data_IF_854176508973
#
_entry.id   IF_854176508973
#
_cell.length_a   1.000
_cell.length_b   1.000
_cell.length_c   1.000
_cell.angle_alpha   90.00
_cell.angle_beta   90.00
_cell.angle_gamma   90.00
#
_symmetry.space_group_name_H-M   'P 1'
#
loop_
_entity.id
_entity.type
_entity.pdbx_description
1 polymer ?
#
# COMPACT_ATOMS: atom_id res chain seq x y z
N UNK A 1 14.97 -20.57 13.78
CA UNK A 1 13.62 -19.80 13.08
C UNK A 1 12.72 -19.63 14.58
N UNK A 2 13.74 -18.54 15.82
CA UNK A 2 12.30 -17.61 16.69
C UNK A 2 12.24 -16.78 16.83
N UNK A 3 13.26 -15.96 15.99
CA UNK A 3 13.94 -14.12 15.81
C UNK A 3 12.86 -13.74 14.99
N UNK A 4 11.68 -13.88 14.58
CA UNK A 4 10.62 -13.71 13.43
C UNK A 4 9.59 -13.99 14.05
N UNK A 5 8.58 -14.39 14.99
CA UNK A 5 7.78 -15.09 15.48
C UNK A 5 6.17 -14.55 14.40
N UNK A 6 6.53 -13.47 14.66
CA UNK A 6 5.18 -12.38 14.38
C UNK A 6 5.13 -11.60 13.09
N UNK A 7 6.17 -11.95 12.03
CA UNK A 7 6.22 -10.95 10.92
C UNK A 7 5.62 -12.44 10.03
N UNK A 8 4.39 -11.64 9.26
CA UNK A 8 3.86 -11.83 7.57
C UNK A 8 4.73 -12.40 6.72
N UNK A 9 4.57 -13.18 6.13
CA UNK A 9 5.49 -14.01 4.96
C UNK A 9 4.70 -14.32 4.05
N UNK A 10 5.29 -13.21 2.60
CA UNK A 10 4.58 -14.07 1.11
C UNK A 10 5.59 -14.82 0.57
N UNK A 11 5.13 -16.24 0.08
CA UNK A 11 5.49 -17.23 -0.19
C UNK A 11 5.10 -17.29 -1.75
N UNK A 12 5.86 -17.05 -2.51
CA UNK A 12 6.08 -17.49 -4.20
C UNK A 12 6.46 -18.65 -4.47
N UNK A 13 5.96 -19.52 -5.30
CA UNK A 13 6.12 -21.15 -5.84
C UNK A 13 5.95 -20.48 -7.21
N UNK A 14 7.52 -20.28 -7.81
CA UNK A 14 7.99 -20.00 -9.40
C UNK A 14 7.69 -21.45 -10.41
N UNK A 15 7.38 -22.24 -9.78
CA UNK A 15 7.39 -23.85 -10.27
C UNK A 15 6.49 -24.49 -10.29
N UNK A 16 5.82 -25.45 -10.77
CA UNK A 16 5.43 -26.67 -10.38
C UNK A 16 5.83 -28.00 -10.29
N UNK A 17 5.70 -27.89 -8.78
CA UNK A 17 6.43 -29.38 -8.40
C UNK A 17 4.70 -30.13 -7.35
N UNK A 18 4.07 -31.10 -7.48
CA UNK A 18 3.38 -31.52 -6.24
C UNK A 18 4.21 -31.70 -5.51
N UNK A 19 6.09 -31.99 -5.24
CA UNK A 19 5.91 -32.48 -4.05
C UNK A 19 6.92 -30.77 -2.93
N UNK A 20 7.20 -29.78 -3.62
CA UNK A 20 7.40 -28.81 -3.60
C UNK A 20 6.00 -27.66 -2.31
N UNK A 21 4.62 -28.20 -3.60
CA UNK A 21 3.57 -28.08 -2.67
C UNK A 21 3.39 -28.62 -1.43
N UNK A 22 3.46 -29.60 -1.19
CA UNK A 22 3.45 -30.88 0.01
C UNK A 22 4.20 -30.64 0.83
N UNK A 23 5.74 -29.72 0.80
CA UNK A 23 6.92 -29.48 1.95
C UNK A 23 6.15 -28.45 2.29
N UNK A 24 5.97 -27.01 1.54
CA UNK A 24 5.20 -25.93 1.65
C UNK A 24 4.48 -25.57 2.69
N UNK A 25 3.08 -26.84 2.26
CA UNK A 25 2.15 -26.82 3.29
C UNK A 25 2.35 -27.58 4.30
N UNK A 26 3.14 -28.65 4.56
CA UNK A 26 3.44 -29.18 5.71
C UNK A 26 4.26 -28.04 6.23
N UNK A 27 5.15 -27.63 6.11
CA UNK A 27 5.87 -26.55 7.27
C UNK A 27 5.40 -25.56 7.84
N UNK A 28 4.24 -24.67 6.82
CA UNK A 28 3.45 -23.83 7.36
C UNK A 28 2.29 -24.42 8.64
N UNK A 29 2.21 -25.67 8.32
CA UNK A 29 1.18 -26.21 9.18
C UNK A 29 1.84 -26.76 10.51
N UNK A 30 3.04 -26.82 10.47
CA UNK A 30 3.84 -27.61 11.33
C UNK A 30 4.39 -26.39 12.19
N UNK A 31 4.58 -24.96 12.05
CA UNK A 31 5.29 -24.20 12.88
C UNK A 31 3.57 -22.96 13.08
N UNK A 32 2.04 -23.81 12.50
CA UNK A 32 1.27 -22.89 12.75
C UNK A 32 0.98 -21.30 12.50
N UNK A 33 1.34 -21.18 10.80
CA UNK A 33 1.45 -19.71 10.12
C UNK A 33 0.57 -19.83 9.33
N UNK A 34 -0.06 -20.23 9.27
CA UNK A 34 -1.31 -20.29 8.34
C UNK A 34 -1.90 -19.18 8.32
N UNK A 35 -2.21 -18.06 9.07
CA UNK A 35 -2.66 -16.72 9.34
C UNK A 35 -1.38 -15.37 8.99
N UNK A 36 -0.46 -16.39 9.17
CA UNK A 36 0.98 -15.19 8.99
C UNK A 36 1.22 -15.39 7.29
N UNK A 37 0.82 -16.27 6.97
CA UNK A 37 1.21 -16.86 5.31
C UNK A 37 0.56 -16.39 4.18
N UNK A 38 0.88 -15.78 2.94
CA UNK A 38 0.40 -15.34 2.03
C UNK A 38 0.72 -15.77 1.08
N UNK A 39 0.24 -17.03 0.05
CA UNK A 39 0.88 -18.25 -0.56
C UNK A 39 0.25 -18.18 -2.03
N UNK A 40 0.82 -18.27 -3.14
CA UNK A 40 0.45 -19.08 -4.80
C UNK A 40 1.14 -18.78 -5.17
N UNK A 41 0.71 -18.89 -6.46
CA UNK A 41 2.02 -19.20 -7.88
C UNK A 41 1.40 -17.99 -8.94
N UNK A 42 2.43 -17.64 -9.47
CA UNK A 42 1.49 -16.87 -11.33
C UNK A 42 1.05 -18.26 -12.38
N UNK A 43 1.21 -19.38 -11.66
CA UNK A 43 1.09 -20.67 -12.60
C UNK A 43 0.15 -21.14 -11.99
N UNK A 44 -2.06 -21.00 -12.80
CA UNK A 44 -2.88 -21.26 -11.96
C UNK A 44 -2.81 -23.00 -11.72
N UNK A 45 -2.18 -23.62 -12.54
CA UNK A 45 -2.19 -25.09 -11.91
C UNK A 45 -1.19 -25.68 -10.38
N UNK A 46 -0.33 -24.57 -10.01
CA UNK A 46 -0.17 -24.58 -8.79
C UNK A 46 -0.91 -23.69 -7.32
N UNK A 47 -1.56 -22.99 -7.89
CA UNK A 47 -2.12 -22.40 -7.45
C UNK A 47 -3.20 -22.88 -6.69
N UNK A 48 -4.12 -23.76 -7.70
CA UNK A 48 -4.95 -24.40 -7.29
C UNK A 48 -4.56 -25.59 -6.49
N UNK A 49 -3.41 -26.48 -6.95
CA UNK A 49 -2.35 -27.35 -5.70
C UNK A 49 -2.05 -26.48 -4.82
N UNK A 50 -1.89 -25.43 -4.61
CA UNK A 50 -1.40 -25.07 -3.14
C UNK A 50 -3.26 -24.53 -2.24
N UNK A 51 -3.92 -24.39 -2.53
CA UNK A 51 -5.50 -24.15 -2.58
C UNK A 51 -6.17 -25.56 -1.66
N UNK A 52 -6.05 -26.75 -2.98
CA UNK A 52 -6.33 -27.60 -2.44
C UNK A 52 -5.40 -28.47 -0.98
N UNK A 53 -4.11 -27.93 -1.22
CA UNK A 53 -3.41 -28.80 -0.30
C UNK A 53 -3.46 -28.31 1.53
N UNK A 54 -3.72 -26.99 1.33
CA UNK A 54 -4.02 -26.08 2.84
C UNK A 54 -5.20 -25.02 2.34
N UNK A 55 -6.46 -24.88 2.40
CA UNK A 55 -7.27 -24.09 2.04
C UNK A 55 -7.70 -22.86 3.40
N UNK A 56 -6.85 -23.15 4.15
CA UNK A 56 -6.74 -22.45 5.48
C UNK A 56 -5.14 -21.02 5.47
N UNK A 57 -4.52 -21.12 4.55
CA UNK A 57 -4.00 -20.29 3.99
C UNK A 57 -3.87 -19.44 3.13
N UNK A 58 -4.31 -17.97 3.35
CA UNK A 58 -4.59 -17.31 2.39
C UNK A 58 -3.56 -17.24 0.66
N UNK A 59 -4.91 -17.09 0.14
CA UNK A 59 -3.77 -17.30 -1.66
C UNK A 59 -3.75 -16.07 -2.17
N UNK A 60 -2.80 -15.68 -2.88
CA UNK A 60 -2.62 -14.56 -4.16
C UNK A 60 -3.17 -15.32 -5.71
N UNK A 61 -3.50 -14.52 -6.15
CA UNK A 61 -4.81 -14.39 -7.27
C UNK A 61 -3.36 -15.30 -8.59
N UNK A 62 -3.14 -15.92 -9.12
CA UNK A 62 -2.73 -16.32 -10.64
C UNK A 62 -2.58 -15.60 -11.42
N UNK A 63 -1.83 -15.60 -12.20
CA UNK A 63 -1.62 -14.55 -13.59
C UNK A 63 -3.33 -14.81 -14.44
N UNK A 64 -3.80 -15.88 -14.62
CA UNK A 64 -4.72 -15.63 -15.38
C UNK A 64 -5.90 -15.29 -14.76
N UNK A 65 -5.96 -15.43 -13.43
CA UNK A 65 -7.00 -15.17 -12.51
C UNK A 65 -7.49 -13.52 -12.28
N UNK A 66 -5.84 -12.84 -12.23
CA UNK A 66 -5.76 -11.49 -11.81
C UNK A 66 -6.05 -10.62 -13.38
N UNK A 67 -5.74 -11.32 -14.13
CA UNK A 67 -6.45 -10.93 -15.60
C UNK A 67 -7.86 -11.06 -15.99
N UNK A 68 -7.99 -12.17 -15.52
CA UNK A 68 -9.87 -12.48 -15.36
C UNK A 68 -10.47 -11.23 -14.56
N UNK A 69 -10.17 -10.60 -13.17
CA UNK A 69 -10.68 -9.39 -12.70
C UNK A 69 -10.08 -8.21 -12.94
N UNK A 70 -9.45 -8.19 -13.86
CA UNK A 70 -8.83 -6.79 -14.03
C UNK A 70 -9.55 -6.72 -15.63
N UNK A 71 -9.86 -7.66 -16.44
CA UNK A 71 -11.06 -8.28 -17.58
C UNK A 71 -12.30 -7.93 -17.13
N UNK A 72 -12.47 -8.48 -16.02
CA UNK A 72 -14.11 -8.02 -15.31
C UNK A 72 -14.63 -6.11 -14.71
N UNK A 73 -13.64 -5.62 -14.27
CA UNK A 73 -13.26 -5.01 -13.84
C UNK A 73 -13.41 -3.56 -15.03
N UNK A 74 -12.95 -4.15 -16.01
CA UNK A 74 -13.28 -3.40 -17.31
C UNK A 74 -14.61 -3.38 -18.20
N UNK A 75 -14.73 -4.55 -18.09
CA UNK A 75 -16.25 -5.01 -18.37
C UNK A 75 -17.61 -4.55 -17.63
N UNK A 76 -17.15 -4.04 -16.17
CA UNK A 76 -17.99 -2.98 -15.05
C UNK A 76 -18.89 -4.36 -14.50
N UNK A 77 -18.17 -5.26 -14.42
CA UNK A 77 -18.74 -6.86 -14.14
C UNK A 77 -17.57 -7.38 -12.54
N UNK A 78 -16.61 -6.73 -12.32
CA UNK A 78 -16.22 -7.03 -11.03
C UNK A 78 -16.79 -8.12 -10.04
N UNK A 79 -18.19 -7.14 -9.61
CA UNK A 79 -19.03 -7.31 -8.81
C UNK A 79 -20.09 -9.70 -9.10
N UNK A 80 -19.82 -9.43 -10.24
CA UNK A 80 -20.11 -11.06 -10.74
C UNK A 80 -19.34 -11.88 -10.42
N UNK A 81 -18.18 -11.54 -10.20
CA UNK A 81 -16.99 -12.77 -10.46
C UNK A 81 -16.29 -13.57 -9.00
N UNK A 82 -17.12 -14.43 -8.38
CA UNK A 82 -16.45 -14.81 -7.34
C UNK A 82 -14.78 -14.83 -6.97
N UNK A 83 -14.46 -14.45 -6.29
CA UNK A 83 -12.91 -13.97 -5.52
C UNK A 83 -12.79 -14.31 -4.26
N UNK A 84 -11.89 -16.04 -4.34
CA UNK A 84 -11.35 -16.98 -3.19
C UNK A 84 -9.90 -16.52 -2.90
N UNK A 85 -9.78 -15.38 -3.58
CA UNK A 85 -8.26 -15.15 -3.48
C UNK A 85 -8.22 -13.83 -1.80
N UNK A 86 -7.07 -13.86 -1.59
CA UNK A 86 -6.88 -13.00 -0.48
C UNK A 86 -6.26 -11.44 -1.10
N UNK A 87 -5.35 -11.83 -2.26
CA UNK A 87 -4.67 -10.75 -2.44
C UNK A 87 -4.66 -10.85 -4.04
N UNK A 88 -4.39 -9.90 -4.90
CA UNK A 88 -4.18 -9.83 -5.99
C UNK A 88 -2.54 -8.94 -6.33
N UNK A 89 -1.68 -9.77 -6.60
CA UNK A 89 -0.52 -9.19 -6.62
C UNK A 89 -0.06 -8.83 -8.77
N UNK A 90 0.33 -7.72 -8.85
CA UNK A 90 0.37 -7.08 -10.10
C UNK A 90 1.70 -5.75 -9.87
N UNK A 91 2.21 -6.03 -11.55
CA UNK A 91 2.93 -4.71 -11.76
C UNK A 91 2.41 -3.61 -11.74
N UNK A 92 2.95 -2.68 -11.10
CA UNK A 92 2.72 -1.16 -11.20
C UNK A 92 2.90 -0.90 -12.61
N UNK A 93 3.61 -0.78 -13.85
CA UNK A 93 3.59 -0.71 -14.60
C UNK A 93 3.55 -1.68 -15.76
N UNK A 94 2.95 -1.51 -16.69
CA UNK A 94 3.05 -2.98 -17.84
C UNK A 94 4.54 -3.22 -18.32
N UNK A 95 4.53 -4.18 -18.54
CA UNK A 95 6.49 -4.69 -18.74
C UNK A 95 6.93 -4.60 -17.74
N UNK A 96 6.70 -4.22 -16.47
CA UNK A 96 7.77 -4.40 -15.44
C UNK A 96 8.37 -6.02 -14.70
N UNK A 97 8.99 -6.43 -14.74
CA UNK A 97 9.07 -7.88 -14.47
C UNK A 97 9.50 -8.82 -15.56
N UNK A 98 10.12 -7.77 -16.96
CA UNK A 98 10.51 -8.64 -18.31
C UNK A 98 12.09 -8.61 -18.00
N UNK A 99 12.41 -9.42 -18.48
CA UNK A 99 14.01 -9.86 -18.43
C UNK A 99 14.99 -9.02 -18.86
N UNK A 100 16.52 -9.19 -18.12
CA UNK A 100 17.29 -7.84 -18.31
C UNK A 100 17.15 -6.64 -18.98
N UNK A 101 17.23 -7.86 -20.61
CA UNK A 101 16.90 -6.65 -22.02
C UNK A 101 15.66 -6.09 -21.71
N UNK A 102 14.97 -5.56 -21.56
CA UNK A 102 13.57 -5.11 -21.69
C UNK A 102 13.72 -3.31 -20.95
N UNK A 103 14.77 -3.05 -20.03
CA UNK A 103 14.83 -1.86 -19.43
C UNK A 103 15.55 -0.92 -20.12
N UNK A 104 15.59 -1.04 -21.33
CA UNK A 104 15.99 0.07 -21.97
C UNK A 104 14.89 1.16 -23.12
N UNK A 105 13.64 0.29 -23.06
CA UNK A 105 12.82 0.89 -23.63
C UNK A 105 11.31 1.23 -22.42
N UNK A 106 11.64 2.28 -21.33
CA UNK A 106 11.31 2.49 -20.46
C UNK A 106 10.46 4.02 -19.65
N UNK A 107 10.02 4.57 -21.16
CA UNK A 107 9.39 5.85 -20.73
C UNK A 107 7.75 5.82 -21.06
N UNK A 108 7.33 4.91 -21.84
CA UNK A 108 6.07 4.52 -22.36
C UNK A 108 4.98 3.48 -21.50
N UNK A 109 5.67 3.38 -20.17
CA UNK A 109 5.21 2.13 -19.56
C UNK A 109 3.91 2.06 -19.21
N UNK A 110 2.55 1.72 -19.52
CA UNK A 110 1.30 2.05 -19.26
C UNK A 110 1.00 2.45 -17.72
N UNK A 111 0.77 2.53 -17.02
CA UNK A 111 0.65 2.92 -15.55
C UNK A 111 -0.76 1.86 -15.22
N UNK A 112 -0.35 0.79 -14.33
CA UNK A 112 -1.61 -0.38 -13.84
C UNK A 112 -1.93 0.23 -12.36
N UNK A 113 -1.78 2.01 -11.68
CA UNK A 113 -2.48 2.61 -10.95
C UNK A 113 -3.40 2.60 -11.16
N UNK A 114 -4.61 1.51 -10.83
CA UNK A 114 -6.26 1.51 -10.56
C UNK A 114 -7.02 2.07 -9.89
N UNK A 115 -6.59 2.57 -9.14
CA UNK A 115 -7.35 3.32 -7.62
C UNK A 115 -9.20 2.80 -8.03
N UNK A 116 -9.44 2.95 -8.57
CA UNK A 116 -10.95 2.23 -8.44
C UNK A 116 -11.36 0.65 -8.58
N UNK A 117 -10.37 0.01 -9.68
CA UNK A 117 -9.83 -1.48 -8.94
C UNK A 117 -9.41 -1.73 -7.59
N UNK A 118 -8.38 -1.08 -7.38
CA UNK A 118 -8.18 -1.22 -5.88
C UNK A 118 -9.17 -1.33 -4.91
N UNK A 119 -9.96 -0.18 -5.20
CA UNK A 119 -10.89 0.26 -4.08
C UNK A 119 -12.03 -1.00 -4.06
N UNK A 120 -12.29 -0.96 -5.49
CA UNK A 120 -13.30 -2.56 -5.71
C UNK A 120 -13.34 -3.66 -4.87
N UNK A 121 -11.67 -4.50 -5.61
CA UNK A 121 -11.05 -4.87 -4.69
C UNK A 121 -11.15 -5.12 -3.24
N UNK A 122 -10.16 -4.08 -2.85
CA UNK A 122 -10.19 -3.92 -1.39
C UNK A 122 -11.69 -3.97 -0.27
N UNK A 123 -13.01 -3.48 -1.26
CA UNK A 123 -14.10 -3.19 -0.44
C UNK A 123 -14.61 -5.28 -0.48
N UNK A 124 -13.68 -5.65 -0.83
CA UNK A 124 -14.35 -7.13 -0.83
C UNK A 124 -13.24 -8.02 -0.26
N UNK A 125 -12.56 -7.48 0.82
CA UNK A 125 -11.48 -7.95 1.44
C UNK A 125 -10.30 -8.43 0.64
N UNK A 126 -9.85 -8.25 -0.56
CA UNK A 126 -9.00 -8.58 -1.40
C UNK A 126 -8.21 -7.14 -1.59
N UNK A 127 -6.58 -8.20 -0.97
CA UNK A 127 -5.47 -6.77 -0.89
C UNK A 127 -4.79 -6.88 -2.27
N UNK A 128 -4.38 -5.58 -2.67
CA UNK A 128 -3.49 -5.29 -3.88
C UNK A 128 -2.11 -5.28 -3.71
N UNK A 129 -1.23 -5.32 -3.92
CA UNK A 129 0.03 -6.14 -3.37
C UNK A 129 0.77 -5.28 -5.16
N UNK A 130 1.34 -4.11 -4.75
CA UNK A 130 2.28 -4.13 -6.60
C UNK A 130 3.61 -4.94 -6.00
N UNK A 131 4.19 -4.61 -7.50
CA UNK A 131 5.62 -4.64 -7.50
C UNK A 131 6.18 -4.19 -8.98
N UNK A 132 7.61 -4.50 -9.18
CA UNK A 132 8.16 -3.83 -10.28
C UNK A 132 9.38 -2.22 -10.59
N UNK A 133 10.39 -2.32 -9.80
CA UNK A 133 10.72 -1.78 -9.68
C UNK A 133 10.17 0.19 -8.99
N UNK A 134 9.59 -0.32 -7.74
CA UNK A 134 9.39 0.80 -6.72
C UNK A 134 9.94 0.74 -5.71
N UNK A 135 11.24 1.81 -6.12
CA UNK A 135 12.29 1.29 -5.02
C UNK A 135 12.61 3.24 -4.56
N UNK A 136 12.05 4.42 -4.90
CA UNK A 136 12.21 5.70 -5.05
C UNK A 136 10.89 6.27 -4.33
N UNK A 137 10.87 7.29 -3.61
CA UNK A 137 10.28 7.88 -2.98
C UNK A 137 8.32 8.45 -3.73
N UNK A 138 8.76 9.04 -5.06
CA UNK A 138 8.04 9.41 -6.00
C UNK A 138 7.08 7.65 -6.58
N UNK A 139 7.78 6.29 -6.44
CA UNK A 139 6.93 5.57 -6.48
C UNK A 139 6.51 5.15 -5.78
N UNK A 140 6.89 4.78 -4.18
CA UNK A 140 6.32 4.61 -3.10
C UNK A 140 5.05 5.41 -3.19
N UNK A 141 5.03 6.81 -2.72
CA UNK A 141 3.75 7.77 -2.89
C UNK A 141 2.92 7.88 -4.07
N UNK A 142 3.32 7.31 -5.55
CA UNK A 142 1.89 6.98 -6.36
C UNK A 142 1.46 5.95 -6.17
N UNK A 143 2.36 4.72 -5.78
CA UNK A 143 1.69 3.37 -5.43
C UNK A 143 0.84 3.75 -4.14
N UNK A 144 0.69 4.21 -3.34
CA UNK A 144 0.13 4.63 -1.98
C UNK A 144 -0.79 5.44 -2.37
N UNK A 145 -0.84 6.64 -3.24
CA UNK A 145 -2.07 7.23 -3.62
C UNK A 145 -3.30 6.49 -4.59
N UNK A 146 -2.28 5.60 -4.97
CA UNK A 146 -3.75 4.64 -5.90
C UNK A 146 -4.24 3.43 -5.12
N UNK A 147 -4.05 3.57 -3.65
CA UNK A 147 -4.89 2.56 -2.84
C UNK A 147 -4.09 1.27 -2.63
N UNK A 148 -2.69 0.82 -3.15
CA UNK A 148 -1.67 0.24 -2.45
C UNK A 148 -2.36 -0.53 -1.16
N UNK A 149 -2.00 -1.82 -0.99
CA UNK A 149 -1.90 -2.34 0.10
C UNK A 149 -0.66 -2.88 0.92
N UNK A 150 0.30 -3.26 -0.07
CA UNK A 150 1.43 -3.42 -0.12
C UNK A 150 2.35 -3.16 -1.26
N UNK A 151 3.57 -2.91 -0.96
CA UNK A 151 4.50 -2.59 -2.03
C UNK A 151 5.66 -3.70 -1.93
N UNK A 152 6.30 -4.31 -2.77
CA UNK A 152 7.08 -5.24 -3.34
C UNK A 152 8.58 -4.39 -3.51
N UNK A 153 9.67 -4.36 -3.23
CA UNK A 153 10.61 -3.27 -3.05
C UNK A 153 11.71 -3.89 -2.65
N UNK A 154 13.45 -3.55 -3.68
CA UNK A 154 14.46 -3.94 -3.30
C UNK A 154 14.81 -2.38 -2.39
N UNK A 155 14.29 -2.12 -1.99
CA UNK A 155 14.52 -0.97 -0.89
C UNK A 155 14.36 -0.67 0.25
N UNK A 156 14.08 -1.75 0.64
CA UNK A 156 12.67 -1.61 2.16
C UNK A 156 13.26 -0.50 2.77
N UNK A 157 14.68 -0.77 3.42
CA UNK A 157 15.21 0.42 4.49
C UNK A 157 14.68 2.16 4.12
N UNK A 158 14.53 2.26 2.71
CA UNK A 158 14.17 3.32 2.66
C UNK A 158 12.43 3.65 2.44
N UNK A 159 11.59 2.59 2.14
CA UNK A 159 10.24 2.10 2.33
C UNK A 159 9.89 2.57 3.92
N UNK A 160 10.96 1.90 4.71
CA UNK A 160 10.52 1.57 5.98
C UNK A 160 10.76 3.47 6.58
N UNK A 161 11.58 4.21 6.01
CA UNK A 161 11.69 5.44 6.36
C UNK A 161 11.09 6.38 6.59
N UNK A 162 10.09 6.39 4.48
CA UNK A 162 9.28 6.92 4.09
C UNK A 162 7.62 7.08 4.97
N UNK A 163 7.64 5.39 5.27
CA UNK A 163 6.58 5.39 6.02
C UNK A 163 6.65 5.84 7.47
N UNK A 164 7.76 6.31 8.24
CA UNK A 164 8.24 6.71 9.28
C UNK A 164 7.61 7.66 9.30
N UNK A 165 8.26 8.53 8.34
CA UNK A 165 8.23 10.00 7.67
C UNK A 165 6.55 10.31 7.90
N UNK A 166 5.72 9.55 7.68
CA UNK A 166 4.48 9.79 6.91
C UNK A 166 3.38 9.69 8.19
N UNK A 167 3.92 8.81 8.79
CA UNK A 167 3.57 8.07 10.43
C UNK A 167 3.68 9.50 11.57
N UNK A 168 4.94 10.39 11.38
CA UNK A 168 4.89 11.63 12.36
C UNK A 168 5.02 12.57 11.77
N UNK A 169 4.49 12.93 10.58
CA UNK A 169 3.84 14.21 10.15
C UNK A 169 2.79 14.92 10.74
N UNK A 170 2.67 16.71 10.69
CA UNK A 170 1.58 17.07 11.24
C UNK A 170 0.45 16.91 11.83
N UNK A 171 0.04 16.97 13.05
CA UNK A 171 -1.58 16.76 13.75
C UNK A 171 -2.02 18.33 13.29
N UNK A 172 -2.71 18.20 12.15
CA UNK A 172 -3.94 19.22 12.04
C UNK A 172 -4.81 19.17 13.15
N UNK A 173 -4.44 20.18 13.58
CA UNK A 173 -5.81 20.44 14.82
C UNK A 173 -5.05 21.20 16.10
N UNK A 174 -4.46 22.41 15.93
CA UNK A 174 -4.97 23.13 16.86
C UNK A 174 -4.70 24.98 16.06
N UNK A 175 -5.81 25.32 15.42
CA UNK A 175 -6.24 26.47 15.33
C UNK A 175 -7.32 26.77 16.53
N UNK A 176 -6.85 27.83 17.25
CA UNK A 176 -7.69 27.96 18.38
C UNK A 176 -6.77 28.96 19.26
N UNK A 177 -7.03 30.77 19.12
CA UNK A 177 -7.11 31.88 19.53
C UNK A 177 -7.31 31.82 21.21
N UNK A 178 -6.95 32.48 22.14
CA UNK A 178 -6.97 32.68 23.61
C UNK A 178 -5.81 32.57 24.16
N UNK A 179 -5.39 33.75 24.64
CA UNK A 179 -5.72 35.23 24.57
C UNK A 179 -4.58 35.62 26.05
N UNK A 180 -3.24 35.98 25.77
CA UNK A 180 -2.73 36.60 27.21
C UNK A 180 -3.13 37.64 27.57
N UNK A 181 -4.02 38.17 28.74
CA UNK A 181 -4.22 39.20 29.43
C UNK A 181 -2.97 39.76 30.07
N UNK A 182 -2.96 40.70 29.30
CA UNK A 182 -1.75 41.62 30.45
C UNK A 182 -2.77 42.81 30.89
N UNK A 183 -3.24 43.12 31.64
CA UNK A 183 -3.96 43.85 32.59
C UNK A 183 -2.86 44.96 33.30
N UNK A 184 -2.85 46.14 33.00
CA UNK A 184 -1.98 47.28 34.18
C UNK A 184 -1.76 48.55 33.48
N UNK A 185 -2.91 49.97 33.46
CA UNK A 185 -2.71 50.56 32.96
C UNK A 185 -3.67 51.93 33.08
N UNK A 186 -4.91 52.20 33.82
CA UNK A 186 -5.80 52.92 34.12
C UNK A 186 -5.19 53.90 35.06
N UNK A 187 -4.83 54.97 34.14
CA UNK A 187 -4.67 56.41 34.46
C UNK A 187 -5.52 57.42 33.25
N UNK A 188 -6.72 58.24 34.32
CA UNK A 188 -7.26 58.62 33.53
C UNK A 188 -7.41 60.03 33.52
N UNK A 189 -7.76 60.93 32.38
CA UNK A 189 -7.92 62.26 32.02
C UNK A 189 -8.02 63.24 30.46
N UNK A 190 -9.68 63.33 30.50
CA UNK A 190 -10.91 63.76 29.09
C UNK A 190 -10.10 65.30 29.35
N UNK A 191 -10.21 65.69 28.02
CA UNK A 191 -9.43 66.60 27.72
C UNK A 191 -10.11 68.23 28.11
N UNK A 192 -9.14 69.50 27.59
CA UNK A 192 -10.22 70.82 27.89
C UNK A 192 -9.03 71.81 27.35
N UNK A 193 -8.94 72.07 26.10
CA UNK A 193 -9.37 73.78 25.38
C UNK A 193 -7.84 74.47 25.60
N UNK A 194 -7.43 75.41 25.05
CA UNK A 194 -6.94 76.51 24.74
C UNK A 194 -5.72 76.93 23.66
N UNK A 195 -5.98 77.96 23.31
CA UNK A 195 -5.53 78.71 22.32
C UNK A 195 -4.26 79.64 22.67
N UNK A 196 -3.67 80.07 21.55
CA UNK A 196 -2.51 81.11 21.94
C UNK A 196 -1.21 80.95 21.95
N UNK A 197 -0.16 81.46 21.16
CA UNK A 197 0.08 82.73 20.24
C UNK A 197 1.78 83.20 20.24
N UNK A 198 2.28 83.49 19.85
CA UNK A 198 3.35 84.46 19.35
C UNK A 198 4.70 83.38 19.04
N UNK A 199 5.88 83.82 18.56
CA UNK A 199 6.08 84.74 17.55
C UNK A 199 7.42 85.07 17.86
N UNK A 200 8.54 84.87 18.27
CA UNK A 200 9.87 85.85 17.63
C UNK A 200 10.63 84.71 16.51
#
# INVERSE_FOLDING_TARGET
MAEHPRVPIQIDLKVHSPELVRAVSEMVSRHSRERLVLWGSFLHTTNSALYTANPRVPLFASAPRALLLLAAFCAGRLADVHVYESAVIIPWRLGAGGSPGRRVLNWWQPSLLLPDFFRQLNARGVSVVLYGDINDQAAFEACSAAGANAICTDSPSRLMRWLEARRGGPTAGQGGAGGSVEDAGNARGSPSGGASGGGT
#
